data_IF_025379179884
#
_entry.id   IF_025379179884
#
_cell.length_a   1.000
_cell.length_b   1.000
_cell.length_c   1.000
_cell.angle_alpha   90.00
_cell.angle_beta   90.00
_cell.angle_gamma   90.00
#
_symmetry.space_group_name_H-M   'P 1'
#
loop_
_entity.id
_entity.type
_entity.pdbx_description
1 polymer ?
#
# COMPACT_ATOMS: atom_id res chain seq x y z
N UNK A 1 -11.41 4.74 -5.58
CA UNK A 1 -11.69 3.18 -6.14
C UNK A 1 -10.17 2.53 -5.49
N UNK A 2 -10.28 1.43 -5.42
CA UNK A 2 -9.08 0.62 -5.22
C UNK A 2 -8.74 0.12 -6.32
N UNK A 3 -7.07 0.48 -6.65
CA UNK A 3 -6.72 -0.35 -8.12
C UNK A 3 -6.16 -1.73 -7.71
N UNK A 4 -5.23 -1.39 -6.69
CA UNK A 4 -4.68 -2.41 -6.45
C UNK A 4 -3.95 -2.78 -5.10
N UNK A 5 -4.23 -3.98 -4.51
CA UNK A 5 -3.88 -4.74 -3.01
C UNK A 5 -2.59 -5.44 -3.11
N UNK A 6 -2.17 -4.49 -1.49
CA UNK A 6 -0.65 -5.40 -1.32
C UNK A 6 -0.64 -5.86 -0.11
N UNK A 7 -0.21 -7.26 0.13
CA UNK A 7 0.14 -7.21 1.55
C UNK A 7 1.23 -7.62 1.70
N UNK A 8 2.11 -7.06 3.38
CA UNK A 8 3.00 -7.18 3.71
C UNK A 8 2.50 -7.21 5.45
N UNK A 9 4.18 -8.21 6.14
CA UNK A 9 4.34 -8.00 7.52
C UNK A 9 5.41 -7.04 8.15
N UNK A 10 6.27 -6.29 7.45
CA UNK A 10 7.33 -4.96 7.26
C UNK A 10 6.68 -3.92 7.54
N UNK A 11 6.44 -3.54 9.04
CA UNK A 11 6.07 -1.88 9.18
C UNK A 11 6.68 -1.13 8.32
N UNK A 12 8.21 -0.98 7.94
CA UNK A 12 9.12 -0.36 7.18
C UNK A 12 8.34 -0.53 6.04
N UNK A 13 7.79 -1.10 5.08
CA UNK A 13 7.18 -1.27 4.56
C UNK A 13 5.67 -0.70 3.68
N UNK A 14 5.09 -1.04 5.33
CA UNK A 14 3.80 -0.06 5.49
C UNK A 14 3.71 1.06 5.41
N UNK A 15 5.11 2.02 6.07
CA UNK A 15 5.21 2.92 6.30
C UNK A 15 5.45 3.97 5.25
N UNK A 16 6.55 3.85 4.41
CA UNK A 16 6.67 3.77 3.07
C UNK A 16 5.26 3.93 1.76
N UNK A 17 4.93 3.03 2.14
CA UNK A 17 3.40 2.89 1.37
C UNK A 17 2.10 3.68 1.88
N UNK A 18 2.03 4.07 2.65
CA UNK A 18 1.11 5.10 3.62
C UNK A 18 1.74 6.24 2.97
N UNK A 19 3.16 6.98 3.11
CA UNK A 19 3.31 7.95 2.79
C UNK A 19 3.51 8.06 1.25
N UNK A 20 3.60 7.17 0.58
CA UNK A 20 3.44 7.45 -0.99
C UNK A 20 1.48 7.31 -1.27
N UNK A 21 0.95 7.42 -0.07
CA UNK A 21 -0.49 7.45 -0.60
C UNK A 21 -1.34 6.11 -0.34
N UNK A 22 -0.65 5.15 -0.11
CA UNK A 22 -1.50 4.10 -0.04
C UNK A 22 -2.47 4.52 0.91
N UNK A 23 -3.45 3.28 0.88
CA UNK A 23 -4.59 3.26 2.09
C UNK A 23 -4.22 1.81 2.50
N UNK A 24 -3.92 1.51 4.20
CA UNK A 24 -4.64 0.78 5.16
C UNK A 24 -6.20 0.20 5.29
N UNK A 25 -6.08 -0.36 4.73
CA UNK A 25 -7.78 -1.64 4.43
C UNK A 25 -7.88 -2.68 5.60
N UNK A 26 -6.86 -3.65 6.19
CA UNK A 26 -7.17 -4.19 7.31
C UNK A 26 -5.30 -4.41 7.68
N UNK A 27 -5.77 -4.61 9.17
CA UNK A 27 -4.45 -5.65 9.90
C UNK A 27 -4.95 -6.43 10.98
N UNK A 28 -3.69 -7.36 11.09
CA UNK A 28 -3.45 -8.22 11.38
C UNK A 28 -2.40 -8.07 12.70
N UNK A 29 -2.40 -9.11 13.71
CA UNK A 29 -1.04 -9.36 14.70
C UNK A 29 0.03 -9.43 13.19
N UNK A 30 0.28 -10.04 12.65
CA UNK A 30 1.18 -10.65 11.77
C UNK A 30 0.96 -9.70 10.32
N UNK A 31 0.23 -9.09 9.75
CA UNK A 31 0.02 -9.43 8.28
C UNK A 31 -0.78 -7.34 8.37
N UNK A 32 -0.65 -6.88 7.20
CA UNK A 32 -0.92 -5.47 7.11
C UNK A 32 -1.69 -5.52 5.62
N UNK A 33 -3.03 -4.97 5.32
CA UNK A 33 -3.28 -5.19 3.98
C UNK A 33 -3.85 -3.80 3.43
N UNK A 34 -2.60 -3.45 2.07
CA UNK A 34 -2.88 -2.27 1.66
C UNK A 34 -3.54 -1.84 0.39
N UNK A 35 -4.68 -0.48 0.07
CA UNK A 35 -4.31 -0.54 -1.47
C UNK A 35 -4.52 0.85 -1.99
N UNK A 36 -3.62 0.76 -3.03
CA UNK A 36 -3.10 1.62 -3.94
C UNK A 36 -4.47 2.29 -4.38
N UNK A 37 -4.76 3.68 -4.35
CA UNK A 37 -5.71 4.20 -5.38
C UNK A 37 -5.01 4.20 -7.06
N UNK A 38 -6.13 4.52 -7.57
CA UNK A 38 -6.04 4.38 -9.10
C UNK A 38 -4.94 5.32 -9.02
N UNK A 39 -4.94 6.81 -8.99
CA UNK A 39 -3.45 7.56 -9.32
C UNK A 39 -1.88 7.18 -8.43
N UNK A 40 -2.11 6.74 -7.40
CA UNK A 40 -1.13 6.05 -6.45
C UNK A 40 -0.24 4.90 -7.22
N UNK A 41 -1.29 4.11 -7.82
CA UNK A 41 -0.64 2.64 -8.65
C UNK A 41 -0.03 3.17 -9.65
N UNK A 42 -0.56 4.49 -10.70
CA UNK A 42 -0.11 5.02 -11.68
C UNK A 42 1.36 5.52 -11.60
N UNK A 43 1.59 6.53 -10.46
CA UNK A 43 2.47 6.89 -9.87
C UNK A 43 3.74 5.73 -9.35
N UNK A 44 3.32 4.94 -8.76
CA UNK A 44 4.14 4.37 -8.23
C UNK A 44 4.78 2.95 -8.92
N UNK A 45 4.31 2.91 -10.20
CA UNK A 45 4.71 2.03 -11.77
C UNK A 45 5.48 2.67 -12.28
N UNK A 46 5.81 4.13 -12.30
CA UNK A 46 6.79 4.96 -13.04
C UNK A 46 8.07 5.11 -12.54
N UNK A 47 8.25 4.94 -10.79
CA UNK A 47 8.80 5.14 -10.13
C UNK A 47 9.85 3.87 -10.21
N UNK A 48 9.55 2.48 -10.37
CA UNK A 48 10.22 1.25 -11.04
C UNK A 48 10.27 1.16 -11.94
#
# INVERSE_FOLDING_TARGET
MIKQIKKTSDIDEVNRLLNDGWVLIAESLTEFVLGAPSKVWEEYKKEK
#
